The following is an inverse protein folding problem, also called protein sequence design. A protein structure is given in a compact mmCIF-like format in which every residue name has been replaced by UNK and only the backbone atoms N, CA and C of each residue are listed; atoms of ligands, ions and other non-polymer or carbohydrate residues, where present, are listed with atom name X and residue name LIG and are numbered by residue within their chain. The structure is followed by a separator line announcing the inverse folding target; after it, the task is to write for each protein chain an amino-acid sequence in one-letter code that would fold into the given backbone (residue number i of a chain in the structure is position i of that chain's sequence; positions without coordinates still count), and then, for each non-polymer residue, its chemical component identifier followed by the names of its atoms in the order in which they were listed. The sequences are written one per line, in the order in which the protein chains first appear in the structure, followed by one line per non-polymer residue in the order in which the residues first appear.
data_IF_359136307776
#
_entry.id   IF_359136307776
#
_cell.length_a   1.000
_cell.length_b   1.000
_cell.length_c   1.000
_cell.angle_alpha   90.00
_cell.angle_beta   90.00
_cell.angle_gamma   90.00
#
_symmetry.space_group_name_H-M   'P 1'
#
loop_
_entity.id
_entity.type
_entity.pdbx_description
1 polymer ?
#
# COMPACT_ATOMS: atom_id res chain seq x y z
N UNK A 1 20.32 -26.79 54.51
CA UNK A 1 18.90 -26.96 53.61
C UNK A 1 18.35 -25.61 53.64
N UNK A 2 18.93 -24.78 54.14
CA UNK A 2 18.04 -22.86 54.43
C UNK A 2 18.90 -22.37 53.26
N UNK A 3 20.23 -22.86 52.42
CA UNK A 3 21.05 -22.10 51.20
C UNK A 3 19.61 -22.68 49.83
N UNK A 4 19.23 -23.98 49.95
CA UNK A 4 18.42 -24.70 48.85
C UNK A 4 16.53 -23.32 48.68
N UNK A 5 16.44 -23.25 49.66
CA UNK A 5 15.23 -22.30 48.98
C UNK A 5 15.33 -21.03 48.96
N UNK A 6 15.92 -20.44 49.44
CA UNK A 6 16.65 -19.33 48.73
C UNK A 6 17.31 -19.05 47.56
N UNK A 7 17.70 -20.11 46.44
CA UNK A 7 18.15 -19.69 45.12
C UNK A 7 16.81 -20.63 44.50
N UNK A 8 15.82 -21.30 45.05
CA UNK A 8 14.64 -21.60 44.11
C UNK A 8 13.63 -20.15 44.51
N UNK A 9 13.62 -19.69 45.61
CA UNK A 9 12.83 -17.96 45.28
C UNK A 9 13.73 -17.05 44.79
N UNK A 10 14.61 -17.31 44.87
CA UNK A 10 15.42 -16.41 43.28
C UNK A 10 14.87 -16.77 42.07
N UNK A 11 15.54 -17.91 41.69
CA UNK A 11 14.74 -18.93 40.26
C UNK A 11 13.00 -18.16 40.37
N UNK A 12 12.54 -18.16 41.32
CA UNK A 12 10.65 -18.36 41.10
C UNK A 12 9.91 -16.79 40.63
N UNK A 13 11.22 -15.05 41.02
CA UNK A 13 11.28 -14.09 41.48
C UNK A 13 11.71 -13.84 40.04
N UNK A 14 12.00 -14.40 39.16
CA UNK A 14 12.61 -14.06 37.61
C UNK A 14 11.90 -14.65 36.72
N UNK A 15 10.74 -15.49 36.69
CA UNK A 15 9.70 -15.52 36.08
C UNK A 15 8.50 -14.89 35.85
N UNK A 16 8.71 -14.16 36.75
CA UNK A 16 7.33 -13.07 36.87
C UNK A 16 7.64 -11.27 36.44
N UNK A 17 7.69 -11.54 35.12
CA UNK A 17 8.36 -10.26 34.29
C UNK A 17 7.81 -10.12 32.92
N UNK A 18 7.61 -11.40 32.15
CA UNK A 18 6.88 -10.82 30.73
C UNK A 18 5.48 -11.60 30.84
N UNK A 19 4.52 -10.07 31.04
CA UNK A 19 3.34 -10.49 30.33
C UNK A 19 3.46 -10.78 28.83
N UNK A 20 2.82 -11.67 28.23
CA UNK A 20 2.99 -11.27 26.80
C UNK A 20 2.27 -10.25 26.81
N UNK A 21 2.96 -9.31 25.69
CA UNK A 21 2.17 -8.23 24.89
C UNK A 21 0.92 -8.48 24.03
N UNK A 22 0.05 -8.44 24.52
CA UNK A 22 -1.54 -9.04 24.03
C UNK A 22 -0.54 -8.31 22.13
N UNK A 23 -1.25 -9.67 21.53
CA UNK A 23 -0.56 -9.53 19.99
C UNK A 23 -1.59 -8.36 19.30
N UNK A 24 -2.07 -8.05 19.84
CA UNK A 24 -3.31 -7.22 19.54
C UNK A 24 -2.93 -5.81 19.16
N UNK A 25 -2.35 -5.66 20.43
CA UNK A 25 -2.66 -4.04 21.31
C UNK A 25 -1.74 -3.01 20.34
N UNK A 26 -1.77 -1.90 19.30
CA UNK A 26 -1.28 -1.21 19.21
C UNK A 26 -0.21 -0.24 20.36
N UNK A 27 1.10 -0.05 20.36
CA UNK A 27 2.00 0.52 21.00
C UNK A 27 1.51 2.04 21.07
N UNK A 28 1.50 2.59 19.82
CA UNK A 28 0.76 4.30 19.25
C UNK A 28 -0.36 4.15 19.22
N UNK A 29 -1.51 5.41 19.69
CA UNK A 29 -2.74 5.60 19.62
C UNK A 29 -2.93 7.01 19.66
N UNK A 30 -3.18 7.63 17.92
CA UNK A 30 -3.07 9.27 18.09
C UNK A 30 -4.49 9.61 17.33
N UNK A 31 -4.50 10.71 17.32
CA UNK A 31 -5.41 11.22 16.55
C UNK A 31 -4.12 12.10 15.52
N UNK A 32 -4.45 12.42 14.01
CA UNK A 32 -4.10 12.85 13.72
C UNK A 32 -5.07 14.05 12.44
N UNK A 33 -4.75 15.39 12.81
CA UNK A 33 -5.51 16.46 11.70
C UNK A 33 -4.10 16.89 10.55
N UNK A 34 -5.22 16.59 9.20
CA UNK A 34 -4.07 16.77 8.63
C UNK A 34 -3.87 17.85 7.97
N UNK A 35 -2.58 18.29 7.61
CA UNK A 35 -2.14 19.80 6.57
C UNK A 35 -2.21 19.64 4.79
N UNK A 36 -2.59 21.05 4.64
CA UNK A 36 -2.54 21.11 3.48
C UNK A 36 -0.96 21.23 2.77
N UNK A 37 -1.15 20.43 1.38
CA UNK A 37 -0.03 21.09 0.77
C UNK A 37 -0.07 21.35 -0.73
N UNK A 38 -0.10 22.60 -0.68
CA UNK A 38 -0.15 22.98 -1.85
C UNK A 38 1.32 22.67 -2.63
N UNK A 39 0.31 22.58 -4.34
CA UNK A 39 1.39 22.01 -5.17
C UNK A 39 1.35 22.54 -6.94
N UNK A 40 2.45 23.32 -6.82
CA UNK A 40 2.35 24.31 -8.60
C UNK A 40 1.70 23.20 -9.47
N UNK A 41 0.84 23.45 -10.00
CA UNK A 41 0.44 22.74 -11.28
C UNK A 41 0.07 21.45 -11.77
N UNK A 42 -0.59 21.06 -10.00
CA UNK A 42 -1.48 19.87 -10.14
C UNK A 42 -3.14 20.46 -10.32
N UNK A 43 -3.95 19.13 -11.12
CA UNK A 43 -4.89 19.67 -11.53
C UNK A 43 -5.69 18.35 -11.14
N UNK A 44 -5.25 17.11 -10.88
CA UNK A 44 -6.12 16.18 -10.48
C UNK A 44 -5.13 14.83 -10.27
N UNK A 45 -4.70 14.96 -8.90
CA UNK A 45 -3.44 14.16 -8.25
C UNK A 45 -4.37 12.74 -8.52
N UNK A 46 -3.81 11.87 -8.53
CA UNK A 46 -4.35 10.67 -8.75
C UNK A 46 -3.70 9.38 -8.06
N UNK A 47 -2.50 9.32 -8.34
CA UNK A 47 -1.51 8.13 -8.22
C UNK A 47 -0.11 8.99 -7.39
N UNK A 48 0.26 8.45 -6.30
CA UNK A 48 1.77 8.98 -5.90
C UNK A 48 2.54 8.02 -5.99
N UNK A 49 4.10 8.34 -5.64
CA UNK A 49 5.03 7.49 -5.49
C UNK A 49 5.93 8.51 -5.05
N UNK A 50 6.88 7.51 -3.61
CA UNK A 50 7.97 8.81 -2.97
C UNK A 50 9.37 7.89 -3.05
N UNK A 51 10.20 8.42 -3.57
CA UNK A 51 11.74 8.75 -3.74
C UNK A 51 12.19 9.81 -2.96
N UNK A 52 12.36 9.88 -2.05
CA UNK A 52 12.33 10.37 -0.85
C UNK A 52 14.33 11.38 -1.60
N UNK A 53 14.20 12.50 -1.59
CA UNK A 53 13.12 13.70 -1.17
C UNK A 53 12.10 13.80 -2.58
N UNK A 54 11.96 13.47 -3.44
CA UNK A 54 11.25 13.27 -4.55
C UNK A 54 9.69 12.52 -4.60
N UNK A 55 8.52 13.37 -4.43
CA UNK A 55 7.24 12.84 -4.64
C UNK A 55 6.59 12.92 -6.22
N UNK A 56 6.29 11.93 -6.67
CA UNK A 56 6.10 11.90 -8.19
C UNK A 56 4.56 11.58 -7.85
N UNK A 57 3.94 12.69 -8.69
CA UNK A 57 2.33 12.69 -9.15
C UNK A 57 1.55 12.50 -10.15
N UNK A 58 1.29 11.59 -10.43
CA UNK A 58 0.22 11.36 -11.74
C UNK A 58 -0.96 11.85 -11.88
N UNK A 59 -1.21 13.34 -12.76
CA UNK A 59 -2.15 13.74 -12.79
C UNK A 59 -3.20 12.43 -13.33
N UNK A 60 -4.63 13.08 -13.24
CA UNK A 60 -5.49 11.85 -14.30
C UNK A 60 -6.33 12.94 -15.35
N UNK A 61 -5.98 14.09 -15.38
CA UNK A 61 -6.69 15.24 -16.20
C UNK A 61 -5.91 14.72 -17.38
N UNK A 62 -6.39 14.35 -18.52
CA UNK A 62 -6.74 13.39 -20.07
C UNK A 62 -5.91 14.53 -20.72
N UNK A 63 -6.44 16.31 -20.73
CA UNK A 63 -6.51 17.48 -20.96
C UNK A 63 -5.37 17.89 -21.12
N UNK A 64 -4.38 17.66 -20.36
CA UNK A 64 -2.94 18.03 -20.25
C UNK A 64 -1.57 17.50 -20.91
N UNK A 65 -0.34 17.99 -21.26
CA UNK A 65 0.28 17.83 -22.03
C UNK A 65 1.27 17.51 -20.70
N UNK A 66 1.27 16.58 -19.66
CA UNK A 66 2.02 16.66 -18.63
C UNK A 66 1.26 15.63 -17.44
N UNK A 67 1.72 14.64 -17.70
CA UNK A 67 1.29 13.56 -16.72
C UNK A 67 1.87 13.26 -15.30
N UNK A 68 3.17 13.07 -15.42
CA UNK A 68 4.10 13.26 -14.35
C UNK A 68 4.45 14.26 -13.76
N UNK A 69 4.74 14.78 -12.55
CA UNK A 69 5.05 16.03 -11.70
C UNK A 69 6.00 15.38 -10.78
N UNK A 70 7.08 15.94 -10.78
CA UNK A 70 7.91 15.90 -9.94
C UNK A 70 8.34 16.74 -8.89
N UNK A 71 8.13 16.49 -7.38
CA UNK A 71 7.83 17.59 -6.63
C UNK A 71 9.22 17.35 -5.43
N UNK A 72 9.70 18.10 -4.89
CA UNK A 72 11.25 18.14 -4.10
C UNK A 72 10.09 18.50 -2.45
N UNK A 73 10.30 17.30 -1.75
CA UNK A 73 8.91 17.78 -0.45
C UNK A 73 9.61 18.81 0.58
N UNK A 74 10.99 18.76 0.22
CA UNK A 74 11.61 19.69 1.17
C UNK A 74 11.06 21.03 1.54
N UNK A 75 10.75 21.49 -0.04
CA UNK A 75 10.05 22.83 -0.19
C UNK A 75 8.97 23.33 -1.09
N UNK A 76 8.48 22.26 -1.24
CA UNK A 76 7.66 22.04 -2.30
C UNK A 76 7.63 22.29 -3.54
N UNK A 77 8.91 22.30 -4.16
CA UNK A 77 9.45 22.64 -5.23
C UNK A 77 9.30 21.85 -6.97
N UNK A 78 8.19 22.20 -7.30
CA UNK A 78 8.23 21.29 -8.75
C UNK A 78 9.46 21.34 -9.89
N UNK A 79 10.20 20.54 -9.93
CA UNK A 79 11.46 20.28 -10.43
C UNK A 79 10.86 19.74 -12.19
N UNK A 80 10.16 18.75 -12.31
CA UNK A 80 10.15 18.69 -13.84
C UNK A 80 9.03 17.96 -13.80
N UNK A 81 8.05 18.20 -15.42
CA UNK A 81 7.12 17.81 -15.88
C UNK A 81 7.28 16.67 -16.87
N UNK A 82 6.46 15.43 -16.91
CA UNK A 82 6.94 15.11 -18.05
C UNK A 82 5.67 13.97 -18.34
N UNK A 83 5.56 13.29 -19.53
CA UNK A 83 4.62 12.92 -20.18
C UNK A 83 3.03 13.23 -20.89
N UNK A 84 2.77 12.90 -21.64
CA UNK A 84 1.68 13.44 -22.16
C UNK A 84 1.09 12.43 -23.06
N UNK A 85 -0.23 12.37 -23.25
CA UNK A 85 -1.47 11.29 -23.79
C UNK A 85 -0.99 11.46 -25.15
N UNK A 86 -0.89 9.83 -25.43
CA UNK A 86 -1.04 9.98 -27.06
C UNK A 86 -0.26 8.39 -27.71
N UNK A 87 0.41 8.21 -28.65
CA UNK A 87 0.84 7.06 -29.53
C UNK A 87 2.45 7.05 -29.62
N UNK A 88 2.67 8.25 -29.63
CA UNK A 88 3.99 8.59 -29.84
C UNK A 88 5.19 8.33 -29.07
N UNK A 89 6.53 7.94 -29.04
CA UNK A 89 7.34 7.56 -28.84
C UNK A 89 7.52 7.71 -27.23
N UNK A 90 6.79 9.36 -26.76
CA UNK A 90 7.21 9.49 -25.66
C UNK A 90 6.11 9.93 -25.02
N UNK A 91 4.88 9.72 -25.50
CA UNK A 91 3.47 9.63 -24.94
C UNK A 91 3.05 8.25 -24.30
N UNK A 92 1.87 8.16 -23.18
CA UNK A 92 1.67 7.41 -22.95
C UNK A 92 -0.08 6.71 -23.45
N UNK A 93 -0.35 5.77 -23.74
CA UNK A 93 -2.17 5.38 -24.19
C UNK A 93 -2.95 5.47 -22.76
N UNK A 94 -2.31 5.39 -21.41
CA UNK A 94 -3.08 4.45 -20.72
C UNK A 94 -1.39 4.21 -19.32
N UNK A 95 -1.12 5.31 -18.67
CA UNK A 95 -0.06 5.59 -17.84
C UNK A 95 -0.72 4.94 -16.86
N UNK A 96 0.41 4.09 -15.64
CA UNK A 96 0.06 3.81 -14.52
C UNK A 96 1.28 3.95 -13.61
N UNK A 97 1.36 4.79 -12.68
CA UNK A 97 2.60 4.66 -11.82
C UNK A 97 2.13 3.30 -10.34
N UNK A 98 3.06 3.09 -10.74
CA UNK A 98 3.20 2.09 -9.72
C UNK A 98 3.95 2.20 -8.24
N UNK A 99 3.62 2.14 -7.42
CA UNK A 99 4.47 2.17 -6.01
C UNK A 99 5.21 0.66 -6.04
N UNK A 100 6.47 0.92 -5.42
CA UNK A 100 7.68 0.21 -5.42
C UNK A 100 8.57 0.57 -4.41
N UNK A 101 9.52 -0.23 -3.93
CA UNK A 101 11.01 -0.05 -2.97
C UNK A 101 12.19 -0.11 -3.44
N UNK A 102 11.84 0.13 -4.91
CA UNK A 102 13.03 0.00 -5.67
C UNK A 102 13.87 1.66 -5.78
N UNK A 103 15.07 1.76 -6.19
CA UNK A 103 15.82 3.07 -6.09
C UNK A 103 14.82 4.22 -7.21
N UNK A 104 14.16 3.14 -8.59
CA UNK A 104 13.58 3.89 -9.88
C UNK A 104 12.21 4.13 -9.12
N UNK A 105 11.03 4.68 -9.78
CA UNK A 105 9.96 4.80 -9.80
C UNK A 105 9.94 4.03 -11.38
N UNK A 106 8.71 3.50 -11.38
CA UNK A 106 7.95 2.79 -12.24
C UNK A 106 6.83 2.89 -13.37
N UNK A 107 6.53 3.15 -14.12
CA UNK A 107 5.46 3.56 -14.98
C UNK A 107 5.13 2.76 -15.92
N UNK A 108 3.76 1.95 -15.78
CA UNK A 108 3.54 1.18 -16.53
C UNK A 108 2.75 1.71 -17.96
N UNK A 109 2.87 1.61 -19.63
CA UNK A 109 2.09 1.73 -19.79
C UNK A 109 1.14 0.80 -21.13
N UNK A 110 0.10 1.37 -21.56
CA UNK A 110 -1.52 0.12 -21.75
C UNK A 110 -1.29 -1.51 -21.38
N UNK A 111 -0.45 -1.40 -19.55
CA UNK A 111 -0.47 -2.53 -19.21
C UNK A 111 0.70 -3.49 -19.58
N UNK A 112 1.48 -3.49 -20.67
CA UNK A 112 1.57 -4.06 -21.44
C UNK A 112 3.74 -4.25 -21.28
N UNK A 113 4.06 -2.93 -20.70
CA UNK A 113 5.80 -2.67 -20.31
C UNK A 113 5.44 -2.09 -18.98
N UNK A 114 6.72 -2.52 -18.14
CA UNK A 114 7.12 -1.40 -17.53
C UNK A 114 8.37 -0.40 -18.08
N UNK A 115 7.91 0.92 -17.72
CA UNK A 115 9.46 1.37 -17.68
C UNK A 115 9.71 2.01 -16.42
N UNK A 116 11.59 2.13 -16.35
CA UNK A 116 11.74 2.93 -14.96
C UNK A 116 12.40 4.09 -14.97
N UNK A 117 12.75 4.86 -14.29
CA UNK A 117 12.79 6.14 -14.25
C UNK A 117 13.60 6.51 -13.05
N UNK A 118 14.88 7.19 -13.28
CA UNK A 118 15.70 7.74 -11.98
C UNK A 118 15.75 9.30 -12.14
N UNK A 119 15.57 9.63 -10.74
CA UNK A 119 15.44 11.23 -10.77
C UNK A 119 17.29 11.76 -10.10
N UNK A 120 17.46 12.27 -10.61
CA UNK A 120 19.11 12.82 -10.42
C UNK A 120 19.02 13.52 -9.31
N UNK A 121 19.71 14.18 -8.55
CA UNK A 121 19.73 15.18 -7.52
C UNK A 121 19.07 17.04 -7.66
N UNK A 122 19.27 16.86 -9.09
CA UNK A 122 18.01 18.23 -10.02
C UNK A 122 16.83 17.90 -9.45
N UNK A 123 16.53 17.01 -9.11
CA UNK A 123 14.88 16.32 -9.80
C UNK A 123 14.76 16.61 -11.05
N UNK A 124 15.33 15.42 -11.67
CA UNK A 124 15.18 15.42 -13.54
C UNK A 124 14.58 14.05 -13.37
N UNK A 125 13.45 13.51 -14.26
CA UNK A 125 13.44 12.40 -14.18
C UNK A 125 13.77 11.65 -15.88
N UNK A 126 14.73 10.73 -15.83
CA UNK A 126 15.03 10.26 -16.70
C UNK A 126 14.96 8.85 -17.24
N UNK A 127 14.10 7.94 -17.94
CA UNK A 127 13.97 7.00 -18.38
C UNK A 127 14.83 6.32 -18.22
N UNK A 128 15.24 4.71 -17.83
CA UNK A 128 16.57 3.85 -17.93
C UNK A 128 16.30 2.92 -18.55
N UNK A 129 15.09 2.37 -18.08
CA UNK A 129 14.85 1.16 -19.19
C UNK A 129 13.39 1.00 -19.74
N UNK A 130 12.90 0.27 -20.74
CA UNK A 130 11.72 -0.19 -20.61
C UNK A 130 11.81 -1.59 -21.11
N UNK A 131 11.39 -2.59 -20.16
CA UNK A 131 10.87 -3.94 -20.48
C UNK A 131 9.64 -4.36 -20.78
N UNK A 132 9.01 -4.95 -21.65
CA UNK A 132 8.06 -6.13 -21.73
C UNK A 132 8.45 -7.58 -21.14
N UNK A 133 7.47 -7.59 -20.25
CA UNK A 133 7.88 -9.07 -19.35
C UNK A 133 7.09 -10.02 -20.78
N UNK A 134 8.36 -10.95 -20.51
CA UNK A 134 8.01 -12.50 -21.73
C UNK A 134 6.36 -13.01 -21.34
N UNK A 135 6.11 -13.06 -19.80
CA UNK A 135 4.93 -13.53 -19.48
C UNK A 135 3.79 -12.26 -19.78
N UNK A 136 2.70 -12.08 -20.82
CA UNK A 136 2.12 -11.40 -21.11
C UNK A 136 0.77 -11.51 -20.19
N UNK A 137 0.47 -9.92 -19.34
CA UNK A 137 -0.73 -9.70 -18.38
C UNK A 137 -0.53 -8.52 -18.00
N UNK A 138 -2.02 -7.65 -17.44
CA UNK A 138 -2.18 -6.68 -16.91
C UNK A 138 -0.97 -6.49 -15.88
N UNK A 139 -0.38 -4.81 -16.19
CA UNK A 139 1.03 -4.48 -15.01
C UNK A 139 0.53 -3.47 -14.02
N UNK A 140 -0.61 -3.14 -14.25
CA UNK A 140 -1.26 -2.18 -13.63
C UNK A 140 -0.84 -2.78 -12.33
N UNK A 141 -1.40 -3.33 -11.50
CA UNK A 141 -1.45 -3.91 -10.00
C UNK A 141 -0.19 -4.92 -9.70
N UNK A 142 0.83 -4.70 -10.34
CA UNK A 142 1.98 -5.29 -10.37
C UNK A 142 2.96 -4.73 -8.94
N UNK A 143 3.65 -5.78 -7.95
CA UNK A 143 4.16 -5.20 -6.97
C UNK A 143 6.01 -6.18 -7.18
N UNK A 144 6.75 -5.17 -7.17
CA UNK A 144 7.74 -5.45 -7.19
C UNK A 144 8.70 -6.27 -5.73
N UNK A 145 9.45 -7.35 -5.91
CA UNK A 145 10.07 -8.39 -5.14
C UNK A 145 11.71 -7.77 -5.28
N UNK A 146 12.01 -7.61 -6.76
CA UNK A 146 13.31 -6.66 -6.55
C UNK A 146 13.47 -6.49 -8.70
N UNK A 147 14.45 -6.26 -9.06
CA UNK A 147 14.55 -5.47 -10.66
C UNK A 147 13.55 -6.40 -11.39
N UNK A 148 13.92 -7.76 -11.62
CA UNK A 148 13.38 -9.14 -12.34
C UNK A 148 12.54 -9.54 -11.79
N UNK A 149 11.90 -9.54 -10.68
CA UNK A 149 11.00 -10.39 -10.02
C UNK A 149 9.69 -9.40 -9.44
N UNK A 150 8.25 -9.73 -9.76
CA UNK A 150 7.40 -9.44 -9.61
C UNK A 150 6.19 -10.37 -9.10
N UNK A 151 5.09 -9.71 -8.40
CA UNK A 151 4.08 -10.65 -8.09
C UNK A 151 2.79 -9.72 -8.82
N UNK A 152 1.94 -10.46 -9.35
CA UNK A 152 0.85 -10.09 -9.81
C UNK A 152 -0.58 -10.52 -9.33
N UNK A 153 -1.93 -10.11 -9.37
CA UNK A 153 -3.48 -10.46 -8.86
C UNK A 153 -4.34 -10.35 -10.29
N UNK A 154 -4.55 -11.43 -10.98
CA UNK A 154 -4.65 -11.27 -12.14
C UNK A 154 -6.72 -11.38 -11.73
N UNK A 155 -6.96 -11.03 -10.29
CA UNK A 155 -8.05 -11.42 -9.99
C UNK A 155 -9.19 -10.71 -10.68
N UNK A 156 -9.33 -9.34 -11.19
CA UNK A 156 -10.02 -9.30 -12.13
C UNK A 156 -10.56 -10.07 -13.76
N UNK A 157 -9.41 -10.52 -14.20
CA UNK A 157 -9.64 -11.57 -15.15
C UNK A 157 -9.95 -12.89 -14.85
N UNK A 158 -10.45 -13.04 -13.50
CA UNK A 158 -11.39 -14.70 -13.18
C UNK A 158 -9.91 -15.64 -12.49
N UNK A 159 -8.68 -15.20 -12.45
CA UNK A 159 -7.99 -16.18 -12.24
C UNK A 159 -7.59 -16.08 -10.77
N UNK A 160 -8.04 -16.94 -10.31
CA UNK A 160 -7.76 -17.16 -8.24
C UNK A 160 -6.53 -17.17 -7.46
N UNK A 161 -5.73 -16.51 -8.35
CA UNK A 161 -4.11 -16.80 -7.86
C UNK A 161 -3.50 -15.41 -7.94
N UNK A 162 -2.70 -15.15 -6.88
CA UNK A 162 -1.89 -14.87 -7.07
C UNK A 162 0.07 -15.34 -8.02
N UNK A 163 0.31 -14.46 -8.62
CA UNK A 163 1.01 -15.01 -9.62
C UNK A 163 2.30 -14.44 -9.49
N UNK A 164 3.58 -14.79 -9.13
CA UNK A 164 5.39 -14.61 -8.75
C UNK A 164 5.86 -14.72 -10.37
N UNK A 165 6.54 -14.16 -10.93
CA UNK A 165 6.84 -13.92 -12.24
C UNK A 165 8.25 -13.15 -12.39
N UNK A 166 8.86 -13.80 -13.48
CA UNK A 166 10.51 -13.22 -13.80
C UNK A 166 10.04 -12.87 -15.05
N UNK A 167 10.90 -10.98 -15.00
CA UNK A 167 10.61 -10.69 -16.74
C UNK A 167 10.79 -11.37 -17.88
N UNK A 168 12.16 -11.98 -17.98
CA UNK A 168 12.33 -12.72 -18.65
C UNK A 168 11.49 -14.53 -18.97
N UNK A 169 10.80 -14.81 -18.33
CA UNK A 169 10.29 -15.90 -18.13
C UNK A 169 8.98 -16.20 -18.96
N UNK A 170 8.34 -17.06 -19.98
CA UNK A 170 7.59 -16.72 -20.37
C UNK A 170 6.17 -17.23 -19.77
N UNK A 171 6.39 -18.07 -18.76
CA UNK A 171 5.66 -18.72 -17.66
C UNK A 171 5.68 -17.97 -16.47
N UNK A 172 4.44 -17.92 -15.29
CA UNK A 172 5.06 -17.56 -13.90
C UNK A 172 5.64 -18.86 -12.99
N UNK A 173 6.79 -18.09 -12.19
CA UNK A 173 7.30 -18.90 -11.83
C UNK A 173 6.93 -19.74 -10.54
N UNK A 174 5.68 -19.22 -9.83
CA UNK A 174 4.60 -19.75 -9.01
C UNK A 174 3.41 -19.05 -9.34
N UNK A 175 2.51 -19.83 -8.38
CA UNK A 175 1.01 -19.29 -7.93
C UNK A 175 0.54 -19.71 -6.90
N UNK A 176 0.19 -19.08 -5.91
CA UNK A 176 -0.72 -19.03 -4.95
C UNK A 176 -2.14 -18.75 -4.37
N UNK A 177 -3.07 -19.81 -4.51
CA UNK A 177 -4.26 -19.86 -4.11
C UNK A 177 -4.29 -18.87 -2.93
N UNK A 178 -5.03 -17.88 -2.69
CA UNK A 178 -5.13 -17.13 -1.46
C UNK A 178 -6.56 -17.72 -1.22
N UNK A 179 -7.51 -17.94 -1.87
CA UNK A 179 -9.09 -17.91 -2.16
C UNK A 179 -9.66 -19.57 -2.74
N UNK A 180 -11.05 -19.24 -2.52
CA UNK A 180 -11.88 -20.46 -2.87
C UNK A 180 -11.92 -20.64 -4.98
N UNK A 181 -11.13 -21.46 -5.05
CA UNK A 181 -10.86 -21.43 -6.57
C UNK A 181 -12.14 -21.69 -7.29
N UNK A 182 -13.08 -22.63 -6.36
CA UNK A 182 -14.43 -22.48 -6.61
C UNK A 182 -15.47 -21.87 -7.47
N UNK A 183 -15.32 -20.50 -6.56
CA UNK A 183 -15.90 -19.13 -6.89
C UNK A 183 -15.87 -18.62 -8.05
N UNK A 184 -16.91 -18.89 -8.74
CA UNK A 184 -16.73 -17.46 -10.10
C UNK A 184 -16.88 -16.56 -9.72
N UNK A 185 -16.96 -15.69 -9.21
CA UNK A 185 -17.17 -14.25 -9.19
C UNK A 185 -15.90 -13.98 -8.04
N UNK A 186 -15.01 -13.18 -8.42
CA UNK A 186 -14.49 -12.63 -7.66
C UNK A 186 -14.77 -11.83 -5.97
N UNK A 187 -15.86 -10.82 -7.17
CA UNK A 187 -16.93 -9.89 -5.82
C UNK A 187 -17.30 -10.42 -5.04
N UNK A 188 -17.76 -11.42 -4.87
CA UNK A 188 -18.42 -12.26 -3.67
C UNK A 188 -17.76 -13.59 -2.90
N UNK A 189 -16.42 -13.29 -2.97
CA UNK A 189 -15.68 -14.17 -1.75
C UNK A 189 -15.32 -13.41 -1.13
N UNK A 190 -15.73 -14.04 0.06
CA UNK A 190 -15.48 -13.49 1.76
C UNK A 190 -14.15 -13.38 2.05
N UNK A 191 -13.87 -14.03 1.17
CA UNK A 191 -11.92 -13.95 1.40
C UNK A 191 -11.34 -13.58 0.37
N UNK A 192 -11.67 -12.34 -0.05
CA UNK A 192 -11.36 -11.05 -1.24
C UNK A 192 -10.56 -10.35 -0.50
N UNK A 193 -9.11 -10.42 -1.25
CA UNK A 193 -7.79 -9.10 -1.01
C UNK A 193 -7.75 -8.30 -2.18
N UNK A 194 -8.00 -7.24 -1.09
CA UNK A 194 -8.06 -5.91 -2.21
C UNK A 194 -7.24 -5.44 -2.57
N UNK A 195 -5.83 -5.39 -1.31
CA UNK A 195 -4.65 -5.18 -1.13
C UNK A 195 -3.81 -5.83 -1.30
N UNK A 196 -2.91 -6.20 -2.33
CA UNK A 196 -1.23 -7.16 -2.15
C UNK A 196 -0.22 -6.09 -2.27
N UNK A 197 0.57 -6.36 -1.55
CA UNK A 197 1.82 -5.64 -1.53
C UNK A 197 3.12 -6.43 -1.52
N UNK A 198 4.17 -6.00 -2.09
CA UNK A 198 5.63 -6.77 -2.33
C UNK A 198 6.90 -5.82 -2.38
N UNK A 199 8.02 -6.24 -0.71
CA UNK A 199 8.65 -5.45 -1.59
C UNK A 199 10.11 -7.02 -0.89
N UNK A 200 10.84 -6.40 -1.02
CA UNK A 200 12.38 -7.33 -1.12
C UNK A 200 12.33 -8.60 0.35
N UNK A 201 11.43 -8.79 1.07
CA UNK A 201 11.23 -9.61 2.23
C UNK A 201 9.95 -9.91 2.16
N UNK A 202 8.73 -9.13 1.91
CA UNK A 202 7.62 -9.57 1.99
C UNK A 202 6.62 -9.32 0.91
N UNK A 203 5.51 -10.55 1.35
CA UNK A 203 4.77 -9.92 0.43
C UNK A 203 2.94 -9.99 1.68
N UNK A 204 2.16 -9.03 1.32
CA UNK A 204 1.60 -9.11 2.24
C UNK A 204 0.50 -8.36 1.51
N UNK A 205 -0.89 -9.70 2.19
CA UNK A 205 -2.40 -9.38 1.78
C UNK A 205 -3.46 -9.09 2.85
N UNK A 206 -3.78 -7.90 2.28
CA UNK A 206 -4.86 -7.09 3.34
C UNK A 206 -6.58 -7.89 2.91
N UNK A 207 -7.67 -8.22 3.91
CA UNK A 207 -8.92 -8.74 3.72
C UNK A 207 -9.94 -7.61 3.48
N UNK A 208 -10.45 -7.47 2.18
CA UNK A 208 -11.71 -6.47 2.11
C UNK A 208 -12.68 -6.27 3.53
N UNK A 209 -13.25 -8.05 3.35
CA UNK A 209 -14.57 -7.92 4.26
C UNK A 209 -13.94 -8.61 5.83
N UNK A 210 -12.75 -9.42 6.38
CA UNK A 210 -12.30 -9.54 7.55
C UNK A 210 -11.06 -8.55 7.79
N UNK A 211 -10.84 -8.30 8.99
CA UNK A 211 -9.72 -7.84 9.93
C UNK A 211 -8.67 -9.07 9.80
N UNK A 212 -8.23 -9.35 8.79
CA UNK A 212 -6.79 -9.63 8.65
C UNK A 212 -5.86 -9.61 7.67
N UNK A 213 -4.84 -9.91 7.98
CA UNK A 213 -3.36 -9.65 7.21
C UNK A 213 -2.78 -10.68 7.04
N UNK A 214 -2.08 -11.45 6.12
CA UNK A 214 -1.18 -11.96 5.86
C UNK A 214 0.05 -11.85 5.75
N UNK A 215 0.81 -12.20 6.47
CA UNK A 215 2.49 -11.75 5.92
C UNK A 215 3.24 -13.14 5.51
N UNK A 216 3.33 -12.94 4.48
CA UNK A 216 4.11 -14.15 3.56
C UNK A 216 5.50 -13.84 3.24
N UNK A 217 6.61 -14.90 3.07
CA UNK A 217 7.63 -14.89 2.30
C UNK A 217 7.62 -14.28 0.92
N UNK A 218 8.83 -14.25 0.12
CA UNK A 218 8.87 -14.33 -1.29
C UNK A 218 8.16 -15.37 -2.17
N UNK A 219 8.78 -16.19 -1.14
CA UNK A 219 8.11 -17.85 -1.71
C UNK A 219 6.83 -18.17 -1.74
N UNK A 220 5.59 -17.17 -1.17
CA UNK A 220 4.31 -17.82 -0.49
C UNK A 220 3.95 -18.38 0.19
N UNK A 221 5.24 -18.61 1.50
CA UNK A 221 5.44 -19.38 2.58
C UNK A 221 4.60 -18.60 3.85
N UNK A 222 3.29 -18.71 4.41
CA UNK A 222 2.90 -17.89 5.47
C UNK A 222 3.76 -17.54 6.38
N UNK A 223 3.95 -16.59 6.91
CA UNK A 223 5.14 -16.21 8.43
C UNK A 223 4.19 -16.11 9.28
N UNK A 224 2.91 -14.91 9.14
CA UNK A 224 2.40 -14.73 9.98
C UNK A 224 0.82 -14.08 9.00
N UNK A 225 -0.31 -14.47 10.48
CA UNK A 225 -1.58 -14.37 10.29
C UNK A 225 -1.95 -13.47 11.30
N UNK A 226 -2.34 -12.05 10.83
CA UNK A 226 -3.08 -10.87 11.94
C UNK A 226 -4.19 -11.17 11.95
N UNK A 227 -4.99 -11.28 12.78
CA UNK A 227 -6.21 -11.21 12.85
C UNK A 227 -6.66 -10.49 14.12
N UNK A 228 -8.14 -9.57 14.05
CA UNK A 228 -8.52 -9.09 15.55
C UNK A 228 -9.85 -9.39 15.82
N UNK A 229 -10.30 -10.06 16.82
CA UNK A 229 -11.61 -10.57 17.15
C UNK A 229 -12.09 -9.76 17.73
N UNK A 230 -12.08 -8.62 17.87
CA UNK A 230 -13.05 -7.37 18.35
C UNK A 230 -13.34 -7.11 16.91
N UNK A 231 -13.54 -7.30 15.60
CA UNK A 231 -14.02 -7.22 14.85
C UNK A 231 -15.14 -8.58 14.03
N UNK A 232 -16.50 -7.46 13.93
CA UNK A 232 -17.10 -8.58 13.34
C UNK A 232 -17.46 -8.68 12.07
N UNK A 233 -16.84 -9.18 10.61
CA UNK A 233 -17.23 -9.70 9.45
C UNK A 233 -18.54 -8.98 9.24
N UNK A 234 -18.90 -7.87 8.12
CA UNK A 234 -20.62 -8.86 7.38
C UNK A 234 -20.14 -8.70 6.20
N UNK A 235 -20.30 -9.81 5.69
CA UNK A 235 -19.97 -9.49 4.24
C UNK A 235 -22.07 -10.23 3.39
N UNK A 236 -22.78 -9.37 2.25
CA UNK A 236 -24.09 -9.59 2.28
C UNK A 236 -24.00 -9.52 0.54
N UNK A 237 -23.32 -10.16 0.24
CA UNK A 237 -23.37 -10.64 -1.90
C UNK A 237 -24.52 -9.89 -2.13
N UNK A 238 -25.83 -9.81 -1.96
CA UNK A 238 -26.91 -9.44 -2.51
C UNK A 238 -27.25 -7.78 -2.30
N UNK A 239 -26.44 -7.06 -1.18
CA UNK A 239 -26.46 -6.14 -1.05
C UNK A 239 -24.76 -5.45 -1.00
N UNK A 240 -24.43 -5.13 -1.81
CA UNK A 240 -22.81 -4.39 -1.62
C UNK A 240 -22.74 -3.46 -0.81
N UNK A 241 -23.96 -2.88 -0.49
CA UNK A 241 -23.64 -1.32 0.10
C UNK A 241 -23.68 -1.34 1.46
N UNK A 242 -24.36 -3.06 1.76
CA UNK A 242 -24.16 -3.43 3.63
C UNK A 242 -22.89 -3.96 3.57
N UNK A 243 -21.98 -4.18 2.73
CA UNK A 243 -20.98 -5.03 3.09
C UNK A 243 -19.44 -4.24 4.35
N UNK A 244 -19.74 -4.66 5.21
CA UNK A 244 -18.73 -3.86 6.16
C UNK A 244 -17.14 -4.11 5.79
N UNK A 245 -16.27 -3.28 5.17
CA UNK A 245 -15.08 -3.32 4.87
C UNK A 245 -14.08 -3.02 5.92
N UNK A 246 -12.86 -3.62 5.61
CA UNK A 246 -12.25 -3.51 6.45
C UNK A 246 -10.93 -3.10 6.21
N UNK A 247 -9.70 -3.48 4.93
CA UNK A 247 -8.85 -3.34 5.06
C UNK A 247 -8.81 -2.44 3.36
N UNK A 248 -9.37 -1.14 3.30
CA UNK A 248 -9.31 -0.56 1.79
C UNK A 248 -7.98 -0.54 0.80
N UNK A 249 -7.36 0.22 1.30
CA UNK A 249 -5.85 0.78 0.95
C UNK A 249 -5.09 0.90 1.89
N UNK A 250 -3.67 0.69 1.51
CA UNK A 250 -2.59 0.52 1.65
C UNK A 250 -1.41 1.01 1.35
N UNK A 251 -0.21 1.00 2.05
CA UNK A 251 0.80 1.50 1.50
C UNK A 251 2.18 0.50 2.32
N UNK A 252 3.13 -0.07 1.39
CA UNK A 252 4.55 -1.32 1.90
C UNK A 252 5.99 -0.22 1.80
N UNK A 253 5.86 0.37 2.80
CA UNK A 253 7.38 0.58 3.11
C UNK A 253 8.39 -0.36 3.27
N UNK A 254 9.72 0.12 3.41
CA UNK A 254 10.40 -0.75 3.36
C UNK A 254 10.79 -1.12 5.21
N UNK A 255 10.22 -0.49 6.14
CA UNK A 255 10.33 -1.17 7.50
C UNK A 255 8.74 -1.15 7.78
N UNK A 256 7.98 -0.67 7.43
CA UNK A 256 6.56 -0.96 7.95
C UNK A 256 5.17 -1.06 6.54
N UNK A 257 4.08 -1.62 7.36
CA UNK A 257 2.74 -1.60 6.27
C UNK A 257 2.17 -0.55 7.10
N UNK A 258 1.65 0.21 6.02
CA UNK A 258 0.62 1.10 6.24
C UNK A 258 -0.33 0.70 5.74
N UNK A 259 -1.80 0.16 6.73
CA UNK A 259 -2.97 -0.45 6.21
C UNK A 259 -3.91 0.30 7.03
N UNK A 260 -4.94 1.09 5.46
CA UNK A 260 -5.95 2.37 6.10
C UNK A 260 -7.24 1.07 6.21
N UNK A 261 -7.84 0.96 7.48
CA UNK A 261 -8.97 0.41 8.41
C UNK A 261 -9.64 1.17 8.23
N UNK A 262 -11.05 0.79 7.50
CA UNK A 262 -12.69 1.36 7.95
C UNK A 262 -13.40 0.76 8.78
N UNK A 263 -13.69 -0.58 8.91
CA UNK A 263 -14.47 -1.00 9.93
C UNK A 263 -15.75 -0.95 9.63
N UNK A 264 -16.20 -0.05 8.75
CA UNK A 264 -17.81 -0.10 8.15
C UNK A 264 -18.21 -0.21 7.32
N UNK A 265 -19.78 0.00 6.26
CA UNK A 265 -20.04 -0.11 5.25
C UNK A 265 -19.43 1.24 4.47
N UNK A 266 -19.86 1.02 3.40
CA UNK A 266 -19.86 2.84 2.60
C UNK A 266 -20.87 3.74 2.83
N UNK A 267 -22.05 2.93 3.60
CA UNK A 267 -23.21 3.73 3.54
C UNK A 267 -23.26 4.65 4.96
N UNK A 268 -22.43 4.30 5.71
CA UNK A 268 -21.98 4.12 6.88
C UNK A 268 -20.73 5.38 7.46
N UNK A 269 -19.35 4.95 5.67
CA UNK A 269 -18.88 5.70 6.03
C UNK A 269 -18.81 7.13 5.00
N UNK A 270 -20.55 7.25 4.35
CA UNK A 270 -20.58 8.81 3.79
C UNK A 270 -21.54 9.57 4.93
N UNK A 271 -22.39 8.68 5.67
CA UNK A 271 -22.78 9.25 6.41
C UNK A 271 -21.88 10.02 7.79
N UNK A 272 -20.90 9.86 7.70
CA UNK A 272 -19.49 9.99 8.72
C UNK A 272 -18.95 10.82 8.19
N UNK A 273 -19.34 11.19 6.53
CA UNK A 273 -18.23 11.94 5.59
C UNK A 273 -17.01 11.71 5.78
N UNK A 274 -17.17 10.34 5.46
CA UNK A 274 -15.09 9.94 5.71
C UNK A 274 -14.72 9.67 6.90
N UNK A 275 -15.54 10.24 8.36
CA UNK A 275 -14.92 9.71 9.38
C UNK A 275 -14.63 8.43 9.85
N UNK A 276 -13.68 8.46 10.93
CA UNK A 276 -13.54 7.32 11.67
C UNK A 276 -12.71 6.20 11.15
N UNK A 277 -11.86 6.62 10.22
CA UNK A 277 -10.83 5.92 9.32
C UNK A 277 -9.63 5.74 10.18
N UNK A 278 -8.71 4.22 10.85
CA UNK A 278 -7.68 4.28 10.97
C UNK A 278 -6.51 4.12 10.40
N UNK A 279 -5.50 4.54 10.36
CA UNK A 279 -4.53 3.95 9.70
C UNK A 279 -3.74 3.23 10.86
N UNK A 280 -3.71 1.73 10.24
CA UNK A 280 -3.15 0.74 11.53
C UNK A 280 -1.19 0.28 10.58
N UNK A 281 -0.57 0.73 11.44
CA UNK A 281 0.82 0.64 11.11
C UNK A 281 1.23 -1.15 11.97
N UNK A 282 2.23 -1.80 11.10
CA UNK A 282 2.44 -2.96 11.08
C UNK A 282 4.15 -3.01 10.35
N UNK A 283 4.80 -3.71 11.65
CA UNK A 283 6.48 -4.26 11.01
C UNK A 283 6.13 -5.29 10.00
N UNK A 284 7.45 -5.43 9.73
CA UNK A 284 7.97 -6.55 8.87
C UNK A 284 7.32 -7.69 9.13
N UNK A 285 7.32 -8.02 10.54
CA UNK A 285 6.99 -9.44 11.14
C UNK A 285 5.65 -9.29 11.34
N UNK A 286 4.66 -8.41 11.06
CA UNK A 286 3.17 -8.55 11.66
C UNK A 286 3.04 -8.03 12.67
N UNK A 287 4.14 -7.42 13.56
CA UNK A 287 3.04 -6.38 15.00
C UNK A 287 2.75 -5.47 14.59
N UNK A 288 1.82 -5.08 15.42
CA UNK A 288 1.42 -3.84 15.42
C UNK A 288 2.00 -3.13 16.07
N UNK A 289 2.17 -1.61 15.56
CA UNK A 289 3.04 -0.37 15.57
C UNK A 289 2.11 0.70 16.50
N UNK A 290 1.71 1.28 15.28
CA UNK A 290 0.92 2.18 15.35
C UNK A 290 -0.40 2.01 14.81
N UNK A 291 -1.45 3.08 15.83
CA UNK A 291 -3.01 3.14 15.15
C UNK A 291 -3.42 4.42 15.11
N UNK A 292 -3.31 5.18 14.36
CA UNK A 292 -3.93 6.55 13.85
C UNK A 292 -4.80 6.42 13.78
N UNK A 293 -6.11 7.59 14.25
CA UNK A 293 -7.54 8.14 14.02
C UNK A 293 -7.04 9.14 12.83
N UNK A 294 -7.45 8.79 11.86
CA UNK A 294 -7.24 10.02 10.54
C UNK A 294 -8.46 11.39 10.96
N UNK A 295 -8.18 12.51 11.20
CA UNK A 295 -9.45 13.59 11.23
C UNK A 295 -9.43 13.68 9.79
N UNK A 296 -10.69 14.51 8.95
CA UNK A 296 -10.89 15.00 7.72
C UNK A 296 -11.03 13.79 7.01
N UNK A 297 -11.29 14.18 5.42
CA UNK A 297 -11.44 13.44 4.30
C UNK A 297 -10.36 11.78 4.67
N UNK A 298 -11.48 10.82 4.11
CA UNK A 298 -10.46 9.20 3.96
C UNK A 298 -9.48 9.45 3.04
N UNK A 299 -8.01 9.58 3.08
CA UNK A 299 -7.28 9.32 2.02
C UNK A 299 -7.77 8.12 0.78
N UNK A 300 -6.96 8.85 -0.25
CA UNK A 300 -6.90 7.93 -1.74
C UNK A 300 -5.79 7.73 -1.94
N UNK A 301 -5.21 6.38 -2.38
CA UNK A 301 -3.92 5.91 -2.84
C UNK A 301 -2.99 7.46 -2.43
N UNK A 302 -2.02 6.60 -1.18
CA UNK A 302 -1.28 7.13 -0.33
C UNK A 302 -0.19 6.57 -0.36
N UNK A 303 1.32 7.67 -0.18
CA UNK A 303 2.42 6.89 0.03
C UNK A 303 2.65 7.54 1.25
N UNK A 304 3.89 7.04 1.97
CA UNK A 304 4.61 7.11 3.48
C UNK A 304 6.03 7.35 2.91
N UNK A 305 6.60 8.45 2.97
CA UNK A 305 8.17 9.02 3.11
C UNK A 305 8.32 8.25 4.41
N UNK A 306 9.22 7.11 4.15
CA UNK A 306 9.99 6.63 5.79
C UNK A 306 10.83 7.50 6.09
N UNK A 307 11.43 8.11 5.66
CA UNK A 307 12.45 9.08 6.01
C UNK A 307 12.17 10.38 7.27
N UNK A 308 11.07 11.06 6.62
CA UNK A 308 10.27 11.85 7.28
C UNK A 308 9.12 11.66 8.56
N UNK A 309 8.72 10.36 8.37
CA UNK A 309 7.30 9.80 8.88
C UNK A 309 5.71 10.40 8.53
N UNK A 310 5.91 10.65 6.81
CA UNK A 310 5.03 11.80 6.01
C UNK A 310 4.29 10.79 5.67
N UNK A 311 2.70 10.45 5.44
CA UNK A 311 1.98 9.72 4.43
C UNK A 311 1.68 11.78 3.84
N UNK A 312 1.54 11.44 2.37
CA UNK A 312 0.56 12.35 1.28
C UNK A 312 -0.30 11.26 0.06
N UNK A 313 -1.62 12.00 0.79
CA UNK A 313 -2.45 11.10 -0.05
C UNK A 313 -3.25 12.42 -1.17
N UNK A 314 -4.04 12.33 -2.44
CA UNK A 314 -4.32 13.14 -2.82
C UNK A 314 -6.68 12.90 -2.29
N UNK A 315 -7.07 13.96 -2.41
CA UNK A 315 -8.22 14.08 -1.94
C UNK A 315 -9.58 14.56 -3.24
N UNK A 316 -10.75 14.21 -2.62
CA UNK A 316 -11.76 14.28 -3.26
C UNK A 316 -12.14 16.05 -2.67
N UNK A 317 -12.71 16.79 -3.47
CA UNK A 317 -13.29 17.51 -2.97
C UNK A 317 -12.34 19.17 -2.33
N UNK A 318 -10.90 18.79 -2.18
CA UNK A 318 -10.09 19.89 -2.22
C UNK A 318 -9.93 20.84 -3.72
N UNK A 319 -9.53 21.33 -3.39
CA UNK A 319 -8.68 22.61 -4.24
C UNK A 319 -7.40 21.33 -5.05
N UNK A 320 -7.53 21.12 -6.46
CA UNK A 320 -7.13 20.14 -7.20
C UNK A 320 -5.61 20.15 -6.92
N UNK A 321 -5.45 21.57 -6.47
CA UNK A 321 -3.77 21.43 -6.55
C UNK A 321 -3.30 21.59 -5.22
N UNK A 322 -3.91 20.39 -4.04
CA UNK A 322 -3.40 19.78 -3.11
C UNK A 322 -3.46 18.84 -2.57
N UNK A 323 -2.72 18.46 -1.77
CA UNK A 323 -2.14 17.28 -1.10
C UNK A 323 -3.10 17.36 0.59
N UNK A 324 -3.48 15.95 0.91
CA UNK A 324 -3.27 15.96 2.48
C UNK A 324 -2.12 15.76 2.85
N UNK A 325 -1.79 15.74 3.76
CA UNK A 325 -0.41 15.44 4.24
C UNK A 325 -0.36 15.17 6.05
N UNK A 326 -0.18 13.78 6.45
CA UNK A 326 0.11 13.81 8.14
C UNK A 326 1.34 13.28 8.31
N UNK A 327 1.32 13.87 9.88
CA UNK A 327 2.69 13.95 10.22
C UNK A 327 2.53 12.40 11.08
N UNK A 328 3.04 11.35 10.87
CA UNK A 328 2.84 10.02 11.37
C UNK A 328 4.02 9.80 12.93
N UNK A 329 3.50 10.85 13.94
CA UNK A 329 4.48 11.08 15.01
C UNK A 329 4.40 9.35 15.96
N UNK A 330 5.65 9.63 16.29
CA UNK A 330 6.07 8.43 17.35
C UNK A 330 6.90 7.05 16.90
N UNK A 331 6.54 7.04 15.03
CA UNK A 331 7.51 5.95 14.82
C UNK A 331 9.18 6.71 14.29
N UNK A 332 9.40 5.21 13.99
CA UNK A 332 11.34 5.47 14.07
C UNK A 332 12.20 5.14 13.28
#
# INVERSE_FOLDING_TARGET
MKRIYFLLALCLGLLAGCKPTDPQTFRIEKVLTPELMPLQGLTNPFRLEIKHPYLIVQNSDNLQDSIFHVYDVRNNELKCVFGSIGQGPKEYVMPWLLNNHLPEFIITNNNVAFQKFSIDKDGQATMKEKVTPAFQMALSEAEFIHDSLFVVSPAFYGIPYMLKCDMKSEEPLKAYAYRDTTLINYADDPNRVDNMFANQNRIVLCYAYKKQIDFLDTDFNLIKRVEFDDYVPKYEWRNPDEHKTSYELGYLGKRYLYALFMGCTYNELEAREGKGTHLEVFDMDGNPVARYELQGERPRYFVVDEETFTLYSPMKGLPEDHLLMYKLEGLK
#
